data_IF_676762034485
#
_entry.id   IF_676762034485
#
_cell.length_a   1.000
_cell.length_b   1.000
_cell.length_c   1.000
_cell.angle_alpha   90.00
_cell.angle_beta   90.00
_cell.angle_gamma   90.00
#
_symmetry.space_group_name_H-M   'P 1'
#
loop_
_entity.id
_entity.type
_entity.pdbx_description
1 polymer ?
#
# COMPACT_ATOMS: atom_id res chain seq x y z
N UNK A 1 10.05 -6.28 22.43
CA UNK A 1 10.02 -7.30 21.45
C UNK A 1 9.02 -6.72 19.91
N UNK A 2 9.40 -7.32 18.85
CA UNK A 2 8.95 -6.83 17.58
C UNK A 2 7.92 -7.57 17.34
N UNK A 3 6.95 -6.58 16.90
CA UNK A 3 5.66 -7.59 16.19
C UNK A 3 5.76 -8.22 15.13
N UNK A 4 7.11 -8.32 14.43
CA UNK A 4 8.41 -9.14 13.00
C UNK A 4 8.61 -10.09 13.30
N UNK A 5 8.67 -10.75 14.81
CA UNK A 5 9.06 -12.11 14.97
C UNK A 5 7.55 -12.82 14.95
N UNK A 6 6.16 -12.15 15.16
CA UNK A 6 5.16 -13.20 15.17
C UNK A 6 4.74 -13.46 13.19
N UNK A 7 5.22 -12.78 12.33
CA UNK A 7 4.90 -12.86 11.22
C UNK A 7 5.75 -14.05 10.65
N UNK A 8 5.15 -15.27 10.25
CA UNK A 8 5.36 -16.27 9.74
C UNK A 8 6.36 -16.43 8.28
N UNK A 9 7.15 -17.44 8.11
CA UNK A 9 7.65 -17.24 6.50
C UNK A 9 7.04 -17.90 5.80
N UNK A 10 6.17 -18.96 6.66
CA UNK A 10 5.11 -19.85 5.56
C UNK A 10 3.96 -19.90 5.43
N UNK A 11 3.78 -18.86 5.87
CA UNK A 11 1.86 -18.68 5.36
C UNK A 11 1.80 -16.90 5.67
N UNK A 12 0.94 -16.28 5.32
CA UNK A 12 0.42 -15.08 5.23
C UNK A 12 -0.46 -15.02 6.87
N UNK A 13 -0.13 -14.43 7.48
CA UNK A 13 -1.10 -13.65 8.60
C UNK A 13 -1.93 -12.51 8.34
N UNK A 14 -3.27 -12.69 9.01
CA UNK A 14 -3.94 -11.68 9.00
C UNK A 14 -3.58 -10.33 10.61
N UNK A 15 -4.06 -9.60 9.75
CA UNK A 15 -3.52 -8.04 10.87
C UNK A 15 -4.19 -9.15 12.44
N UNK A 16 -5.80 -8.88 11.97
CA UNK A 16 -6.42 -9.58 13.16
C UNK A 16 -5.86 -10.71 14.01
N UNK A 17 -4.95 -11.67 13.09
CA UNK A 17 -4.24 -12.33 14.03
C UNK A 17 -3.47 -12.17 14.88
N UNK A 18 -2.42 -11.13 13.97
CA UNK A 18 -1.81 -10.20 14.69
C UNK A 18 -1.48 -9.61 16.06
N UNK A 19 -3.06 -9.18 15.75
CA UNK A 19 -3.55 -8.27 17.19
C UNK A 19 -3.90 -9.97 18.11
N UNK A 20 -4.40 -10.51 17.63
CA UNK A 20 -4.69 -11.80 18.62
C UNK A 20 -3.48 -12.33 19.24
N UNK A 21 -2.60 -12.74 18.50
CA UNK A 21 -1.18 -13.26 19.00
C UNK A 21 -0.43 -12.71 19.98
N UNK A 22 0.02 -11.12 19.32
CA UNK A 22 0.94 -10.32 19.98
C UNK A 22 0.30 -9.74 21.25
N UNK A 23 -0.83 -9.60 21.52
CA UNK A 23 -1.77 -8.69 22.73
C UNK A 23 -1.78 -7.15 22.53
N UNK A 24 -0.59 -7.03 21.51
CA UNK A 24 -0.89 -5.63 21.17
C UNK A 24 -2.06 -4.89 20.40
N UNK A 25 -2.69 -3.67 20.78
CA UNK A 25 -3.84 -3.12 19.69
C UNK A 25 -3.61 -2.73 18.57
N UNK A 26 -5.03 -2.77 17.75
CA UNK A 26 -4.93 -2.68 16.61
C UNK A 26 -3.90 -1.85 15.60
N UNK A 27 -4.40 -0.55 16.35
CA UNK A 27 -3.59 0.92 15.69
C UNK A 27 -1.81 0.67 16.07
N UNK A 28 -1.65 -0.38 17.12
CA UNK A 28 -0.19 0.10 17.42
C UNK A 28 0.35 -1.21 16.39
N UNK A 29 -0.40 -2.50 16.32
CA UNK A 29 -0.17 -3.38 15.18
C UNK A 29 0.32 -2.50 13.76
N UNK A 30 -0.80 -1.36 13.27
CA UNK A 30 -0.38 -1.15 11.85
C UNK A 30 0.40 -0.19 12.24
N UNK A 31 0.77 0.67 12.98
CA UNK A 31 1.99 1.59 12.86
C UNK A 31 3.14 0.72 12.74
N UNK A 32 3.70 -0.57 13.83
CA UNK A 32 4.52 -1.31 13.92
C UNK A 32 5.01 -1.93 12.07
N UNK A 33 3.64 -2.38 11.61
CA UNK A 33 3.84 -2.76 10.54
C UNK A 33 4.49 -1.96 9.46
N UNK A 34 3.97 -0.72 9.55
CA UNK A 34 4.06 0.57 8.25
C UNK A 34 5.94 0.85 8.40
N UNK A 35 6.32 0.90 9.88
CA UNK A 35 7.68 1.46 10.30
C UNK A 35 8.45 0.27 9.99
N UNK A 36 8.18 -1.11 9.92
CA UNK A 36 9.24 -2.75 9.99
C UNK A 36 8.84 -2.48 7.81
N UNK A 37 8.30 -1.89 7.52
CA UNK A 37 8.28 -1.93 5.89
C UNK A 37 9.30 -1.19 5.12
N UNK A 38 9.89 -0.08 6.61
CA UNK A 38 10.43 1.21 5.85
C UNK A 38 12.13 0.43 6.28
N UNK A 39 11.99 -0.69 6.74
CA UNK A 39 13.68 -1.27 7.40
C UNK A 39 14.17 -2.05 6.32
N UNK A 40 15.06 -2.16 5.54
CA UNK A 40 15.40 -3.17 4.64
C UNK A 40 15.76 -4.49 5.08
N UNK A 41 15.93 -4.62 6.88
CA UNK A 41 16.30 -5.50 7.78
C UNK A 41 15.30 -5.98 8.02
N UNK A 42 13.64 -5.72 7.83
CA UNK A 42 12.70 -6.28 8.63
C UNK A 42 11.72 -6.52 6.87
N UNK A 43 12.17 -6.64 6.27
CA UNK A 43 11.44 -7.20 5.16
C UNK A 43 9.96 -8.20 5.18
N UNK A 44 9.11 -7.08 4.73
CA UNK A 44 7.67 -7.97 4.67
C UNK A 44 6.67 -8.09 3.70
N UNK A 45 6.13 -8.93 3.22
CA UNK A 45 5.61 -9.00 1.61
C UNK A 45 3.88 -9.09 2.02
N UNK A 46 3.75 -8.54 0.97
CA UNK A 46 1.94 -8.84 0.91
C UNK A 46 1.73 -8.95 -0.71
N UNK A 47 0.37 -9.32 -0.85
CA UNK A 47 -0.24 -10.07 -2.19
C UNK A 47 -1.39 -9.50 -1.98
N UNK A 48 -1.74 -9.07 -3.30
CA UNK A 48 -3.03 -8.62 -4.13
C UNK A 48 -3.76 -10.18 -4.05
N UNK A 49 -3.40 -11.22 -3.52
CA UNK A 49 -4.22 -12.44 -4.19
C UNK A 49 -4.44 -13.22 -2.26
N UNK A 50 -3.70 -12.55 -1.32
CA UNK A 50 -3.92 -13.46 -0.14
C UNK A 50 -3.62 -11.86 0.98
N UNK A 51 -4.34 -12.58 1.94
CA UNK A 51 -4.41 -11.53 2.82
C UNK A 51 -3.64 -11.21 3.76
N UNK A 52 -2.88 -10.47 4.25
CA UNK A 52 -2.03 -10.17 5.46
C UNK A 52 -0.68 -9.99 4.72
N UNK A 53 0.26 -10.28 5.91
CA UNK A 53 1.78 -10.08 5.94
C UNK A 53 2.25 -11.58 6.16
N UNK A 54 3.48 -11.02 5.31
CA UNK A 54 4.47 -12.24 5.51
C UNK A 54 5.87 -12.27 5.25
N UNK A 55 7.39 -12.95 6.26
CA UNK A 55 8.09 -12.72 6.19
C UNK A 55 8.73 -13.56 4.84
N UNK A 56 9.72 -12.73 3.98
CA UNK A 56 9.79 -13.93 2.69
C UNK A 56 10.61 -14.90 3.53
N UNK A 57 10.47 -15.83 2.28
CA UNK A 57 11.21 -17.37 2.44
C UNK A 57 12.16 -17.47 1.24
N UNK A 58 12.12 -16.94 0.20
CA UNK A 58 12.85 -16.72 -1.06
C UNK A 58 12.74 -14.93 -2.01
N UNK A 59 13.79 -15.17 -2.48
CA UNK A 59 13.90 -14.12 -3.42
C UNK A 59 12.92 -13.86 -4.21
N UNK A 60 11.97 -14.82 -4.90
CA UNK A 60 11.37 -14.91 -5.50
C UNK A 60 10.47 -14.17 -5.44
N UNK A 61 9.65 -14.07 -3.70
CA UNK A 61 8.64 -13.64 -3.05
C UNK A 61 8.81 -11.58 -2.97
N UNK A 62 10.14 -11.90 -2.71
CA UNK A 62 10.43 -9.86 -2.93
C UNK A 62 10.09 -9.68 -4.15
N UNK A 63 10.49 -10.43 -5.15
CA UNK A 63 10.42 -9.65 -6.52
C UNK A 63 9.14 -9.50 -7.16
N UNK A 64 8.45 -10.83 -6.69
CA UNK A 64 6.83 -11.15 -7.08
C UNK A 64 6.38 -9.57 -6.85
N UNK A 65 6.60 -9.21 -5.12
CA UNK A 65 5.82 -8.33 -4.29
C UNK A 65 6.24 -6.62 -4.66
N UNK A 66 7.47 -6.68 -5.52
CA UNK A 66 8.14 -5.04 -5.48
C UNK A 66 7.63 -4.90 -6.96
N UNK A 67 7.12 -5.84 -8.23
CA UNK A 67 7.33 -6.16 -9.58
C UNK A 67 5.21 -5.65 -9.08
N UNK A 68 4.18 -6.06 -8.35
CA UNK A 68 2.83 -5.74 -7.57
C UNK A 68 2.96 -3.96 -7.55
N UNK A 69 3.74 -3.70 -6.48
CA UNK A 69 3.96 -2.66 -5.70
C UNK A 69 4.27 -1.58 -7.45
N UNK A 70 5.37 -2.04 -8.04
CA UNK A 70 5.75 -1.11 -9.14
C UNK A 70 4.26 -0.52 -10.10
N UNK A 71 3.82 -1.61 -10.54
CA UNK A 71 2.53 -1.61 -10.98
C UNK A 71 1.64 -0.88 -10.73
N UNK A 72 1.22 -0.94 -9.56
CA UNK A 72 0.20 -0.19 -9.00
C UNK A 72 0.57 1.50 -8.89
N UNK A 73 2.20 1.47 -8.22
CA UNK A 73 2.70 3.20 -8.68
C UNK A 73 2.01 3.43 -10.29
N UNK A 74 2.35 2.79 -11.02
CA UNK A 74 2.51 3.18 -12.77
C UNK A 74 0.95 3.51 -12.83
N UNK A 75 -0.06 2.89 -12.47
CA UNK A 75 -1.54 2.93 -12.56
C UNK A 75 -1.76 4.38 -11.78
N UNK A 76 -1.46 4.39 -10.78
CA UNK A 76 -1.49 5.64 -9.72
C UNK A 76 -1.19 6.64 -10.48
N UNK A 77 -0.19 6.89 -11.21
CA UNK A 77 0.66 7.94 -12.01
C UNK A 77 -0.38 8.91 -13.17
N UNK A 78 -0.93 7.54 -13.84
CA UNK A 78 -1.72 7.59 -14.61
C UNK A 78 -2.62 8.64 -14.52
N UNK A 79 -3.64 7.86 -13.58
CA UNK A 79 -4.76 8.51 -12.96
C UNK A 79 -4.38 10.28 -12.47
N UNK A 80 -3.45 10.10 -11.98
CA UNK A 80 -3.02 11.55 -11.66
C UNK A 80 -2.46 12.43 -13.01
N UNK A 81 -2.30 12.10 -13.57
CA UNK A 81 -1.84 12.85 -14.86
C UNK A 81 -3.27 12.92 -15.83
N UNK A 82 -4.57 12.36 -15.76
CA UNK A 82 -6.06 12.52 -15.81
C UNK A 82 -6.47 13.19 -15.24
N UNK A 83 -6.32 13.78 -13.96
CA UNK A 83 -6.54 14.70 -13.16
C UNK A 83 -6.14 15.46 -12.94
N UNK A 84 -4.74 15.74 -12.81
CA UNK A 84 -4.10 17.36 -13.67
C UNK A 84 -4.71 17.78 -14.94
N UNK A 85 -4.90 17.33 -16.17
CA UNK A 85 -5.24 17.64 -16.94
C UNK A 85 -7.10 18.50 -16.62
N UNK A 86 -7.53 17.16 -15.88
CA UNK A 86 -9.00 17.72 -15.69
C UNK A 86 -8.99 19.13 -15.14
N UNK A 87 -8.21 19.41 -14.21
CA UNK A 87 -7.79 20.07 -13.10
C UNK A 87 -7.45 21.63 -14.35
N UNK A 88 -6.38 21.59 -15.02
CA UNK A 88 -6.35 22.25 -16.26
C UNK A 88 -7.64 22.87 -17.28
N UNK A 89 -8.23 21.93 -17.64
CA UNK A 89 -9.21 22.07 -18.47
C UNK A 89 -10.43 22.85 -18.14
N UNK A 90 -10.89 22.60 -16.57
CA UNK A 90 -11.88 23.32 -15.71
C UNK A 90 -10.90 24.46 -15.59
N UNK A 91 -10.03 25.43 -15.10
CA UNK A 91 -9.46 26.39 -15.12
C UNK A 91 -9.83 27.41 -16.38
N UNK A 92 -9.25 26.59 -17.44
CA UNK A 92 -9.19 27.14 -18.80
C UNK A 92 -10.62 27.52 -19.30
N UNK A 93 -11.66 26.82 -18.74
CA UNK A 93 -13.30 27.05 -18.99
C UNK A 93 -13.49 28.62 -17.97
N UNK A 94 -13.10 28.67 -16.73
CA UNK A 94 -13.59 29.25 -15.91
C UNK A 94 -12.66 30.75 -16.72
N UNK A 95 -11.78 30.90 -16.41
CA UNK A 95 -10.86 31.91 -17.64
C UNK A 95 -11.67 32.94 -18.37
N UNK A 96 -12.53 31.87 -19.14
CA UNK A 96 -12.66 32.10 -20.39
C UNK A 96 -14.38 32.51 -20.49
N UNK A 97 -14.83 32.59 -19.11
CA UNK A 97 -16.12 32.88 -18.96
C UNK A 97 -17.60 31.63 -18.74
N UNK A 98 -16.90 30.62 -19.27
CA UNK A 98 -17.33 29.53 -19.69
C UNK A 98 -17.57 28.44 -18.67
N UNK A 99 -18.10 28.47 -17.81
CA UNK A 99 -19.08 27.50 -16.56
C UNK A 99 -19.19 26.19 -17.08
N UNK A 100 -18.32 25.34 -16.36
CA UNK A 100 -18.98 23.66 -17.25
C UNK A 100 -20.18 23.40 -16.61
N UNK A 101 -20.82 24.32 -15.45
CA UNK A 101 -22.10 23.68 -14.75
C UNK A 101 -22.70 24.99 -14.63
N UNK A 102 -23.05 25.79 -15.43
CA UNK A 102 -23.65 26.73 -15.75
C UNK A 102 -24.46 26.28 -16.72
N UNK A 103 -25.54 25.39 -16.04
CA UNK A 103 -27.03 25.16 -16.45
C UNK A 103 -28.15 25.50 -15.43
#
# INVERSE_FOLDING_TARGET
>A
MSIYEFIPRDRFITREELVRVSGLGDRFVRRQINELRKNPATVIISSSHKKGYKRPSCIEEIELCLNESKSRVKDEMEKQRVLEKAMRDFKKNEINGQLLFDF
#
